data_IF_982749400324
#
_entry.id   IF_982749400324
#
_cell.length_a   1.000
_cell.length_b   1.000
_cell.length_c   1.000
_cell.angle_alpha   90.00
_cell.angle_beta   90.00
_cell.angle_gamma   90.00
#
_symmetry.space_group_name_H-M   'P 1'
#
loop_
_entity.id
_entity.type
_entity.pdbx_description
1 polymer ?
#
# COMPACT_ATOMS: atom_id res chain seq x y z
N UNK A 1 18.51 -14.10 8.77
CA UNK A 1 17.39 -14.72 8.53
C UNK A 1 16.67 -13.77 9.17
N UNK A 2 16.67 -12.82 10.23
CA UNK A 2 16.00 -11.84 11.30
C UNK A 2 15.62 -11.08 9.74
N UNK A 3 16.41 -10.54 9.27
CA UNK A 3 15.96 -9.57 8.31
C UNK A 3 14.64 -9.47 7.33
N UNK A 4 14.80 -11.19 7.54
CA UNK A 4 13.78 -10.74 6.39
C UNK A 4 12.26 -10.69 6.27
N UNK A 5 11.95 -10.32 7.21
CA UNK A 5 10.97 -9.85 8.45
C UNK A 5 11.09 -8.57 7.64
N UNK A 6 11.84 -7.98 8.11
CA UNK A 6 11.86 -6.72 7.24
C UNK A 6 11.96 -5.72 6.22
N UNK A 7 12.56 -6.90 5.26
CA UNK A 7 12.50 -6.68 3.97
C UNK A 7 10.87 -6.63 3.41
N UNK A 8 10.63 -7.88 4.07
CA UNK A 8 9.10 -7.93 3.19
C UNK A 8 8.29 -7.26 3.70
N UNK A 9 8.23 -6.38 4.79
CA UNK A 9 7.61 -5.03 5.15
C UNK A 9 7.92 -3.83 4.33
N UNK A 10 9.50 -3.40 3.89
CA UNK A 10 9.65 -2.66 3.34
C UNK A 10 9.18 -2.91 1.60
N UNK A 11 8.93 -3.95 1.28
CA UNK A 11 8.64 -4.59 0.04
C UNK A 11 6.95 -4.43 0.22
N UNK A 12 6.14 -4.69 0.91
CA UNK A 12 4.60 -4.47 0.97
C UNK A 12 5.03 -3.09 1.38
N UNK A 13 5.26 -1.99 1.85
CA UNK A 13 5.55 -0.58 1.98
C UNK A 13 5.61 -0.31 0.42
N UNK A 14 6.83 -0.52 -0.74
CA UNK A 14 6.86 0.08 -1.48
C UNK A 14 5.55 -0.36 -2.78
N UNK A 15 5.10 -1.68 -2.30
CA UNK A 15 3.74 -2.08 -3.50
C UNK A 15 2.57 -1.13 -3.16
N UNK A 16 2.78 -0.74 -2.09
CA UNK A 16 1.34 -0.05 -1.38
C UNK A 16 1.79 1.43 -1.86
N UNK A 17 2.95 2.14 -2.04
CA UNK A 17 3.14 3.47 -2.49
C UNK A 17 2.61 3.26 -4.17
N UNK A 18 3.20 2.26 -4.81
CA UNK A 18 2.99 2.34 -6.26
C UNK A 18 1.44 2.19 -6.54
N UNK A 19 1.17 1.62 -5.97
CA UNK A 19 -0.55 1.33 -5.55
C UNK A 19 -1.00 2.59 -5.65
N UNK A 20 -0.69 3.18 -4.94
CA UNK A 20 -1.08 4.56 -4.56
C UNK A 20 -1.10 5.72 -6.08
N UNK A 21 0.10 6.07 -6.12
CA UNK A 21 0.92 6.53 -7.44
C UNK A 21 -0.28 6.26 -8.30
N UNK A 22 0.15 4.82 -8.77
CA UNK A 22 -0.84 4.36 -9.68
C UNK A 22 -2.47 5.04 -9.70
N UNK A 23 -3.23 4.95 -8.54
CA UNK A 23 -4.47 5.22 -8.41
C UNK A 23 -4.84 6.47 -8.95
N UNK A 24 -3.94 7.19 -8.01
CA UNK A 24 -4.16 8.65 -7.95
C UNK A 24 -4.20 9.18 -9.26
N UNK A 25 -3.25 8.91 -10.23
CA UNK A 25 -2.87 9.16 -11.65
C UNK A 25 -4.04 8.47 -12.38
N UNK A 26 -4.60 7.63 -12.17
CA UNK A 26 -5.61 6.89 -13.09
C UNK A 26 -7.08 7.68 -12.74
N UNK A 27 -6.90 7.53 -10.90
CA UNK A 27 -8.69 8.05 -10.82
C UNK A 27 -8.89 9.82 -10.05
N UNK A 28 -7.78 10.11 -9.55
CA UNK A 28 -7.38 11.52 -9.13
C UNK A 28 -7.56 11.46 -7.76
N UNK A 29 -6.52 12.14 -6.89
CA UNK A 29 -6.16 11.45 -5.60
C UNK A 29 -8.59 11.78 -4.98
N UNK A 30 -8.85 12.75 -5.32
CA UNK A 30 -10.14 12.89 -4.75
C UNK A 30 -10.93 11.45 -4.51
N UNK A 31 -10.60 10.73 -5.88
CA UNK A 31 -11.40 9.75 -6.10
C UNK A 31 -10.76 8.37 -5.54
N UNK A 32 -9.86 8.16 -5.23
CA UNK A 32 -8.96 6.95 -4.52
C UNK A 32 -9.66 6.61 -3.08
N UNK A 33 -9.69 5.25 -3.03
CA UNK A 33 -9.80 4.90 -1.38
C UNK A 33 -8.47 4.13 -1.30
N UNK A 34 -8.74 4.09 0.38
CA UNK A 34 -7.95 3.19 0.85
C UNK A 34 -7.96 1.74 0.18
N UNK A 35 -9.29 1.43 0.01
CA UNK A 35 -9.34 0.07 -0.21
C UNK A 35 -9.39 -0.07 -1.61
N UNK A 36 -9.79 1.24 -2.43
CA UNK A 36 -8.70 1.11 -3.86
C UNK A 36 -7.08 0.28 -4.07
N UNK A 37 -6.90 1.23 -3.27
CA UNK A 37 -5.21 1.27 -3.28
C UNK A 37 -4.83 -0.37 -2.48
N UNK A 38 -5.53 -0.75 -1.58
CA UNK A 38 -5.16 -2.10 -0.54
C UNK A 38 -5.57 -3.20 -1.97
N UNK A 39 -6.33 -2.89 -2.88
CA UNK A 39 -6.60 -3.75 -4.24
C UNK A 39 -5.85 -3.91 -4.71
N UNK A 40 -5.43 -2.64 -5.53
CA UNK A 40 -4.27 -2.89 -6.51
C UNK A 40 -2.88 -3.33 -5.74
N UNK A 41 -2.53 -3.14 -4.51
CA UNK A 41 -1.33 -3.18 -3.77
C UNK A 41 -1.41 -4.33 -3.68
N UNK A 42 -2.72 -5.51 -3.96
CA UNK A 42 -3.01 -7.05 -3.54
C UNK A 42 -2.84 -7.45 -2.12
N UNK A 43 -3.20 -6.52 -0.80
CA UNK A 43 -3.08 -6.18 0.28
C UNK A 43 -4.06 -6.07 1.37
N UNK A 44 -4.33 -5.85 2.28
CA UNK A 44 -5.64 -5.60 3.22
C UNK A 44 -5.75 -4.45 3.59
N UNK A 45 -6.83 -3.88 3.51
CA UNK A 45 -6.67 -2.67 4.23
C UNK A 45 -6.14 -2.05 5.70
N UNK A 46 -6.31 -3.83 6.25
CA UNK A 46 -5.71 -3.28 7.40
C UNK A 46 -4.00 -3.39 7.67
N UNK A 47 -3.62 -3.57 6.39
CA UNK A 47 -1.96 -3.59 6.01
C UNK A 47 -1.61 -2.28 5.79
N UNK A 48 -2.61 -1.65 5.19
CA UNK A 48 -1.75 -0.49 4.55
C UNK A 48 -1.72 1.08 6.40
N UNK A 49 -3.15 0.70 7.36
CA UNK A 49 -3.23 1.04 8.20
C UNK A 49 -2.01 1.03 9.10
N UNK A 50 -1.52 -0.57 9.01
CA UNK A 50 -0.44 -0.99 9.67
C UNK A 50 1.00 -0.27 9.32
N UNK A 51 0.89 -0.17 7.94
CA UNK A 51 2.07 0.82 7.38
C UNK A 51 2.23 2.23 7.42
N UNK A 52 1.19 2.74 7.63
CA UNK A 52 0.80 3.97 7.26
C UNK A 52 0.55 4.95 8.82
N UNK A 53 -0.35 3.91 9.72
CA UNK A 53 -0.93 4.66 10.63
C UNK A 53 0.12 5.58 11.57
N UNK A 54 0.47 6.52 12.05
CA UNK A 54 0.72 6.83 12.99
C UNK A 54 0.40 7.14 14.18
#
# INVERSE_FOLDING_TARGET
MVRRTKEEAQETRSQILEAAEKAFYERGVARTTLADIATLAGVTRGAIYGHFSN
#
